data_IF_836502183528
#
_entry.id   IF_836502183528
#
_cell.length_a   1.000
_cell.length_b   1.000
_cell.length_c   1.000
_cell.angle_alpha   90.00
_cell.angle_beta   90.00
_cell.angle_gamma   90.00
#
_symmetry.space_group_name_H-M   'P 1'
#
loop_
_entity.id
_entity.type
_entity.pdbx_description
1 polymer ?
#
# COMPACT_ATOMS: atom_id res chain seq x y z
N UNK A 1 6.92 -3.50 12.99
CA UNK A 1 7.70 -4.09 13.25
C UNK A 1 7.36 -4.97 14.41
N UNK A 2 6.59 -5.54 14.09
CA UNK A 2 6.06 -5.93 15.93
C UNK A 2 5.74 -7.34 15.57
N UNK A 3 6.03 -7.84 15.47
CA UNK A 3 6.04 -9.55 15.51
C UNK A 3 6.93 -10.32 16.96
N UNK A 4 6.42 -10.67 17.64
CA UNK A 4 6.93 -11.31 18.90
C UNK A 4 8.72 -12.19 18.83
N UNK A 5 9.57 -11.56 18.70
CA UNK A 5 10.76 -12.21 18.62
C UNK A 5 11.86 -11.58 17.22
N UNK A 6 11.26 -10.59 16.61
CA UNK A 6 12.09 -9.64 15.55
C UNK A 6 12.27 -10.67 14.41
N UNK A 7 11.71 -11.98 14.29
CA UNK A 7 11.98 -12.96 13.46
C UNK A 7 11.59 -12.43 11.97
N UNK A 8 12.21 -12.51 10.80
CA UNK A 8 11.73 -11.72 9.39
C UNK A 8 11.19 -13.39 9.35
N UNK A 9 9.92 -12.35 8.29
CA UNK A 9 8.78 -13.36 7.76
C UNK A 9 8.49 -13.55 6.00
N UNK A 10 9.46 -14.25 5.62
CA UNK A 10 8.78 -14.41 4.06
C UNK A 10 7.68 -15.00 3.34
N UNK A 11 6.96 -13.79 2.40
CA UNK A 11 5.69 -14.35 1.91
C UNK A 11 6.20 -14.99 0.34
N UNK A 12 5.27 -15.88 0.09
CA UNK A 12 5.45 -15.95 -1.57
C UNK A 12 4.66 -14.58 -1.90
N UNK A 13 5.86 -14.26 -3.38
CA UNK A 13 5.03 -13.01 -3.90
C UNK A 13 4.51 -13.58 -5.43
N UNK A 14 3.36 -13.55 -6.14
CA UNK A 14 2.85 -13.65 -6.89
C UNK A 14 3.99 -12.70 -8.18
N UNK A 15 4.07 -13.28 -9.49
CA UNK A 15 4.74 -12.52 -10.16
C UNK A 15 3.90 -11.30 -11.10
N UNK A 16 2.34 -11.50 -11.25
CA UNK A 16 1.91 -10.68 -11.41
C UNK A 16 1.79 -9.33 -10.90
N UNK A 17 1.56 -10.34 -8.44
CA UNK A 17 1.76 -8.42 -8.22
C UNK A 17 3.50 -8.18 -7.75
N UNK A 18 3.99 -8.82 -8.35
CA UNK A 18 5.56 -8.20 -8.71
C UNK A 18 5.77 -7.13 -9.63
N UNK A 19 5.24 -7.88 -10.74
CA UNK A 19 4.85 -6.79 -11.80
C UNK A 19 4.18 -5.38 -11.54
N UNK A 20 2.98 -5.04 -10.81
CA UNK A 20 2.48 -4.07 -10.23
C UNK A 20 3.35 -3.42 -9.08
N UNK A 21 3.59 -4.23 -8.59
CA UNK A 21 4.77 -3.31 -7.74
C UNK A 21 5.70 -2.74 -8.05
N UNK A 22 6.55 -2.86 -9.10
CA UNK A 22 7.47 -2.54 -10.24
C UNK A 22 7.32 -1.49 -11.01
N UNK A 23 5.91 -1.07 -11.38
CA UNK A 23 5.50 -0.20 -12.46
C UNK A 23 5.09 0.63 -11.29
N UNK A 24 4.56 0.72 -10.12
CA UNK A 24 4.16 1.65 -8.92
C UNK A 24 5.51 1.87 -8.47
N UNK A 25 6.35 1.48 -8.43
CA UNK A 25 7.69 1.61 -8.19
C UNK A 25 8.22 3.06 -8.77
N UNK A 26 8.06 2.73 -9.80
CA UNK A 26 8.07 3.77 -10.87
C UNK A 26 8.05 5.22 -10.91
N UNK A 27 6.85 5.07 -10.95
CA UNK A 27 5.97 6.20 -10.68
C UNK A 27 6.91 7.10 -9.39
N UNK A 28 7.17 7.09 -8.57
CA UNK A 28 7.81 7.52 -7.52
C UNK A 28 9.64 7.59 -6.91
N UNK A 29 9.97 6.52 -7.26
CA UNK A 29 11.47 6.38 -7.08
C UNK A 29 12.20 6.52 -5.93
N UNK A 30 11.08 6.12 -4.97
CA UNK A 30 11.87 6.24 -3.57
C UNK A 30 12.50 5.23 -2.90
N UNK A 31 13.55 5.23 -2.28
CA UNK A 31 14.88 4.51 -2.10
C UNK A 31 14.07 3.55 -1.58
N UNK A 32 13.45 3.35 0.21
CA UNK A 32 13.07 2.65 0.69
C UNK A 32 12.18 2.42 0.73
N UNK A 33 10.61 3.20 0.81
CA UNK A 33 9.50 3.01 0.83
C UNK A 33 9.11 2.43 -0.34
N UNK A 34 8.18 1.20 -0.32
CA UNK A 34 7.61 0.70 -1.65
C UNK A 34 5.72 1.64 -1.61
N UNK A 35 5.92 2.31 -0.50
CA UNK A 35 4.59 2.68 -0.96
C UNK A 35 4.70 4.05 0.22
N UNK A 36 5.50 5.66 -0.44
CA UNK A 36 5.78 6.61 0.26
C UNK A 36 4.32 7.52 0.41
N UNK A 37 4.49 8.52 1.14
CA UNK A 37 2.99 9.31 1.50
C UNK A 37 3.32 10.19 0.25
N UNK A 38 2.53 10.88 -0.30
CA UNK A 38 1.69 11.67 -1.46
C UNK A 38 1.45 13.02 -0.98
N UNK A 39 1.00 13.67 -0.05
CA UNK A 39 0.90 15.17 0.27
C UNK A 39 1.77 16.11 -0.39
N UNK A 40 2.24 15.75 -1.02
CA UNK A 40 3.26 16.76 -1.68
C UNK A 40 3.19 16.68 -3.35
N UNK A 41 1.82 15.87 -3.58
CA UNK A 41 1.94 15.16 -4.86
C UNK A 41 2.90 14.17 -5.31
N UNK A 42 3.32 13.18 -6.60
CA UNK A 42 3.58 12.41 -7.20
C UNK A 42 5.05 12.47 -7.52
N UNK A 43 5.09 13.97 -7.10
CA UNK A 43 6.78 14.56 -7.56
C UNK A 43 7.79 14.28 -6.27
N UNK A 44 6.43 15.12 -4.82
CA UNK A 44 7.47 14.70 -3.41
C UNK A 44 7.43 13.33 -2.83
N UNK A 45 6.39 12.70 -3.57
CA UNK A 45 6.42 11.04 -2.93
C UNK A 45 8.00 10.41 -3.03
N UNK A 46 8.96 10.64 -3.86
CA UNK A 46 10.67 10.26 -3.91
C UNK A 46 10.88 11.01 -3.01
N UNK A 47 10.92 12.00 -1.90
CA UNK A 47 11.29 12.52 -0.81
C UNK A 47 10.51 11.96 0.26
N UNK A 48 9.60 11.83 0.41
CA UNK A 48 8.30 11.39 1.35
C UNK A 48 9.30 10.83 2.54
N UNK A 49 9.33 11.17 3.83
CA UNK A 49 10.01 10.52 5.50
C UNK A 49 9.15 9.82 6.01
N UNK A 50 7.59 9.51 5.29
CA UNK A 50 6.49 8.81 5.78
C UNK A 50 5.95 8.19 5.05
N UNK A 51 5.66 6.89 5.53
CA UNK A 51 4.72 5.73 4.58
C UNK A 51 3.37 6.37 4.37
N UNK A 52 2.30 5.96 3.49
CA UNK A 52 1.30 6.63 3.06
C UNK A 52 0.43 5.92 4.22
N UNK A 53 -0.21 6.94 4.42
CA UNK A 53 -1.17 7.01 5.41
C UNK A 53 -2.21 5.97 5.23
N UNK A 54 -2.67 5.04 6.18
CA UNK A 54 -3.77 4.51 6.23
C UNK A 54 -5.27 4.87 5.94
N UNK A 55 -5.68 6.16 6.89
CA UNK A 55 -6.84 6.74 6.40
C UNK A 55 -7.41 6.33 5.18
N UNK A 56 -5.96 7.00 4.47
CA UNK A 56 -6.21 7.33 2.94
C UNK A 56 -6.56 5.90 1.98
N UNK A 57 -5.91 4.67 2.50
CA UNK A 57 -6.15 3.39 2.16
C UNK A 57 -7.37 3.24 2.25
N UNK A 58 -7.88 3.24 3.71
CA UNK A 58 -9.56 2.82 3.59
C UNK A 58 -10.50 3.05 2.94
N UNK A 59 -10.01 4.87 3.08
CA UNK A 59 -10.99 5.22 2.01
C UNK A 59 -11.12 5.09 0.60
N UNK A 60 -9.66 5.01 0.00
CA UNK A 60 -10.07 4.59 -1.82
C UNK A 60 -10.73 3.33 -1.64
N UNK A 61 -10.00 2.41 -0.94
CA UNK A 61 -10.81 1.19 -1.00
C UNK A 61 -12.36 1.32 -0.70
N UNK A 62 -12.84 1.58 0.12
CA UNK A 62 -14.62 1.93 0.44
C UNK A 62 -14.96 2.21 -1.33
N UNK A 63 -14.42 3.28 -1.81
CA UNK A 63 -14.25 3.95 -3.33
C UNK A 63 -14.75 2.84 -3.54
N UNK A 64 -13.31 2.19 -3.94
CA UNK A 64 -13.22 1.30 -5.26
C UNK A 64 -14.40 0.35 -5.30
N UNK A 65 -14.74 -0.20 -3.77
CA UNK A 65 -15.73 -1.71 -3.58
C UNK A 65 -17.03 -0.73 -3.93
N UNK A 66 -17.36 0.27 -3.28
CA UNK A 66 -18.42 1.19 -4.22
C UNK A 66 -18.79 1.17 -5.70
N UNK A 67 -17.39 1.50 -6.28
CA UNK A 67 -17.50 1.91 -7.84
C UNK A 67 -17.84 0.19 -8.56
N UNK A 68 -17.77 -0.68 -7.81
CA UNK A 68 -17.41 -1.77 -8.29
C UNK A 68 -18.90 -2.47 -7.99
N UNK A 69 -19.95 -1.81 -7.33
CA UNK A 69 -20.90 -2.44 -6.76
C UNK A 69 -20.98 -3.31 -5.83
N UNK A 70 -19.80 -3.52 -5.13
CA UNK A 70 -19.34 -4.97 -4.13
C UNK A 70 -20.40 -4.73 -3.26
N UNK A 71 -21.96 -5.30 -2.81
CA UNK A 71 -22.24 -5.20 -1.64
C UNK A 71 -22.17 -6.00 -0.25
N UNK A 72 -20.73 -6.88 -0.47
CA UNK A 72 -20.58 -7.67 0.73
C UNK A 72 -19.41 -7.04 1.58
N UNK A 73 -20.37 -6.64 2.54
CA UNK A 73 -19.26 -6.08 3.63
C UNK A 73 -18.75 -7.41 4.60
N UNK A 74 -17.11 -7.51 4.30
CA UNK A 74 -16.46 -8.45 5.32
C UNK A 74 -16.86 -7.90 6.61
N UNK A 75 -17.24 -7.84 8.33
CA UNK A 75 -16.60 -7.07 9.62
C UNK A 75 -14.58 -8.10 9.68
N UNK A 76 -14.32 -7.23 10.15
CA UNK A 76 -12.98 -7.50 10.66
C UNK A 76 -13.48 -8.59 11.82
N UNK A 77 -12.92 -9.66 11.54
CA UNK A 77 -12.73 -10.95 12.55
C UNK A 77 -11.41 -10.72 13.14
N UNK A 78 -12.20 -10.54 14.78
CA UNK A 78 -10.95 -10.84 15.43
C UNK A 78 -9.93 -11.49 15.79
#
# INVERSE_FOLDING_TARGET
>A
RDAKGNKDRLVPLPRATLAVLRRFWQTHRHPELLFPNRHAGLKGAALARTPLDRGGVQLTLRKVVAGCGLKKTLPLTA
#
